data_IF_732825054452
#
_entry.id   IF_732825054452
#
_cell.length_a   1.000
_cell.length_b   1.000
_cell.length_c   1.000
_cell.angle_alpha   90.00
_cell.angle_beta   90.00
_cell.angle_gamma   90.00
#
_symmetry.space_group_name_H-M   'P 1'
#
loop_
_entity.id
_entity.type
_entity.pdbx_description
1 polymer ?
#
# COMPACT_ATOMS: atom_id res chain seq x y z
N UNK A 1 21.41 7.59 24.59
CA UNK A 1 21.84 6.35 23.64
C UNK A 1 20.13 6.63 23.04
N UNK A 2 20.21 7.12 21.76
CA UNK A 2 18.73 6.94 21.05
C UNK A 2 18.36 5.48 21.08
N UNK A 3 17.08 5.80 21.12
CA UNK A 3 16.02 4.26 20.75
C UNK A 3 15.82 4.11 19.56
N UNK A 4 16.78 2.59 19.17
CA UNK A 4 17.04 2.35 18.01
C UNK A 4 16.18 1.53 17.02
N UNK A 5 14.53 1.15 17.68
CA UNK A 5 13.55 0.77 17.60
C UNK A 5 12.39 1.40 17.36
N UNK A 6 12.46 2.71 15.85
CA UNK A 6 11.91 3.41 15.72
C UNK A 6 11.43 3.12 14.00
N UNK A 7 10.43 2.09 13.77
CA UNK A 7 10.36 1.58 12.35
C UNK A 7 10.34 3.05 11.64
N UNK A 8 11.06 3.28 10.96
CA UNK A 8 10.84 4.24 9.39
C UNK A 8 10.10 3.76 8.55
N UNK A 9 9.23 4.73 8.03
CA UNK A 9 8.08 4.31 6.69
C UNK A 9 8.21 3.56 5.17
N UNK A 10 9.85 3.35 4.95
CA UNK A 10 10.43 3.08 3.89
C UNK A 10 10.43 1.54 4.74
N UNK A 11 10.67 1.16 5.72
CA UNK A 11 11.01 0.06 6.53
C UNK A 11 9.52 -0.51 6.61
N UNK A 12 8.36 0.17 6.75
CA UNK A 12 7.25 -0.04 7.16
C UNK A 12 6.59 -0.44 5.57
N UNK A 13 6.77 0.17 4.66
CA UNK A 13 6.37 -0.14 3.15
C UNK A 13 6.99 -1.65 2.67
N UNK A 14 8.20 -1.70 3.40
CA UNK A 14 9.29 -2.81 2.62
C UNK A 14 8.34 -4.05 3.64
N UNK A 15 8.28 -3.85 4.85
CA UNK A 15 7.39 -5.09 5.18
C UNK A 15 6.33 -5.13 4.62
N UNK A 16 5.19 -4.31 4.42
CA UNK A 16 4.43 -4.37 4.39
C UNK A 16 3.73 -5.06 2.99
N UNK A 17 5.23 -4.72 1.85
CA UNK A 17 4.60 -5.12 0.31
C UNK A 17 5.19 -6.83 0.55
N UNK A 18 5.99 -7.40 1.83
CA UNK A 18 6.29 -8.89 2.03
C UNK A 18 5.54 -9.40 2.33
N UNK A 19 4.67 -9.00 3.49
CA UNK A 19 3.27 -9.33 4.09
C UNK A 19 2.67 -10.19 2.97
N UNK A 20 1.87 -8.73 2.50
CA UNK A 20 1.03 -9.24 1.11
C UNK A 20 1.19 -9.98 0.22
N UNK A 21 2.91 -9.93 0.00
CA UNK A 21 3.65 -11.08 -1.19
C UNK A 21 3.51 -12.49 -0.72
N UNK A 22 3.89 -12.79 0.03
CA UNK A 22 3.97 -13.79 0.79
C UNK A 22 2.34 -14.37 1.40
N UNK A 23 1.66 -13.71 1.89
CA UNK A 23 0.09 -14.29 2.35
C UNK A 23 -0.86 -14.59 1.21
N UNK A 24 -0.22 -13.64 0.14
CA UNK A 24 -1.44 -13.57 -1.07
C UNK A 24 -0.43 -14.40 -2.10
N UNK A 25 0.41 -15.43 -2.32
CA UNK A 25 0.88 -15.45 -3.42
C UNK A 25 0.31 -17.27 -3.60
N UNK A 26 0.19 -17.58 -2.43
CA UNK A 26 -1.77 -19.31 -2.39
C UNK A 26 -2.21 -18.43 -3.43
N UNK A 27 -3.13 -17.40 -3.61
CA UNK A 27 -4.14 -16.83 -4.25
C UNK A 27 -3.68 -16.46 -5.41
N UNK A 28 -2.20 -15.95 -6.08
CA UNK A 28 -1.89 -15.53 -6.96
C UNK A 28 -1.60 -13.62 -7.12
N UNK A 29 -1.70 -13.44 -6.09
CA UNK A 29 -1.53 -12.18 -5.99
C UNK A 29 0.06 -11.70 -5.60
N UNK A 30 0.85 -10.49 -6.56
CA UNK A 30 1.94 -10.38 -6.84
C UNK A 30 2.22 -8.91 -6.73
N UNK A 31 3.67 -9.07 -5.54
CA UNK A 31 3.91 -7.07 -5.79
C UNK A 31 4.09 -7.07 -6.75
N UNK A 32 4.08 -5.24 -7.45
CA UNK A 32 4.05 -5.22 -8.53
C UNK A 32 4.72 -3.79 -8.40
N UNK A 33 5.15 -3.38 -7.10
CA UNK A 33 5.82 -1.85 -6.65
C UNK A 33 5.65 -1.72 -5.35
N UNK A 34 6.71 -0.91 -4.64
CA UNK A 34 6.31 -0.54 -3.59
C UNK A 34 7.51 0.85 -3.64
N UNK A 35 7.19 1.83 -1.89
CA UNK A 35 7.87 3.10 -1.55
C UNK A 35 8.08 3.90 -3.60
N UNK A 36 8.69 4.86 -2.85
CA UNK A 36 8.89 5.85 -3.62
C UNK A 36 9.22 5.83 -5.85
N UNK A 37 9.47 5.18 -5.74
CA UNK A 37 9.60 4.07 -7.67
C UNK A 37 8.77 3.34 -7.97
N UNK A 38 7.43 3.15 -6.98
CA UNK A 38 6.10 2.61 -7.12
C UNK A 38 5.36 3.73 -7.58
N UNK A 39 5.11 3.87 -9.05
CA UNK A 39 4.49 5.22 -9.42
C UNK A 39 3.21 4.67 -10.61
N UNK A 40 2.40 5.27 -11.27
CA UNK A 40 1.38 4.83 -11.59
C UNK A 40 0.86 6.41 -12.45
N UNK A 41 0.20 6.00 -13.57
CA UNK A 41 0.28 7.56 -14.30
C UNK A 41 -1.63 7.30 -14.65
N UNK A 42 -2.18 8.41 -13.88
CA UNK A 42 -3.49 8.20 -14.13
C UNK A 42 -4.15 8.91 -15.67
N UNK A 43 -5.55 8.89 -15.40
CA UNK A 43 -6.15 9.41 -16.77
C UNK A 43 -6.07 10.64 -16.65
N UNK A 44 -5.74 11.21 -15.55
CA UNK A 44 -5.38 13.04 -15.95
C UNK A 44 -4.04 13.21 -16.05
N UNK A 45 -3.30 12.32 -16.69
CA UNK A 45 -1.87 12.03 -16.72
C UNK A 45 -1.05 12.53 -15.30
N UNK A 46 -1.58 12.71 -14.71
CA UNK A 46 -0.65 12.79 -13.02
C UNK A 46 -0.07 11.65 -12.91
N UNK A 47 1.34 11.81 -12.40
CA UNK A 47 2.14 10.21 -12.01
C UNK A 47 1.88 10.67 -10.41
N UNK A 48 1.09 9.39 -9.59
CA UNK A 48 0.76 9.26 -8.19
C UNK A 48 1.40 8.43 -8.13
N UNK A 49 2.77 8.10 -6.73
CA UNK A 49 3.02 7.22 -5.61
C UNK A 49 1.82 6.32 -5.26
N UNK A 50 2.39 5.12 -5.58
CA UNK A 50 1.15 4.11 -4.78
C UNK A 50 2.22 3.45 -3.44
N UNK A 51 2.35 3.25 -2.21
CA UNK A 51 3.08 2.96 -1.30
C UNK A 51 3.58 1.34 -1.77
N UNK A 52 2.52 0.43 -1.69
CA UNK A 52 2.77 -0.57 -1.72
C UNK A 52 1.48 -0.67 -3.21
N UNK A 53 1.40 -1.27 -4.04
CA UNK A 53 0.93 -2.01 -5.24
C UNK A 53 0.79 -3.28 -5.67
N UNK A 54 0.14 -4.18 -5.80
CA UNK A 54 -0.99 -5.69 -6.10
C UNK A 54 -0.95 -5.64 -6.95
N UNK A 55 -1.01 -7.21 -7.98
CA UNK A 55 -1.81 -7.38 -8.73
C UNK A 55 -2.42 -9.01 -7.99
N UNK A 56 -3.32 -9.32 -9.27
CA UNK A 56 -4.21 -10.64 -9.19
C UNK A 56 -4.86 -10.64 -10.28
N UNK A 57 -5.00 -11.52 -11.05
CA UNK A 57 -5.32 -12.16 -12.14
C UNK A 57 -6.34 -13.18 -11.60
N UNK A 58 -7.71 -13.00 -11.61
CA UNK A 58 -8.97 -14.00 -11.75
C UNK A 58 -9.22 -14.67 -12.51
N UNK A 59 -8.42 -14.84 -13.80
CA UNK A 59 -8.44 -15.43 -15.17
C UNK A 59 -9.18 -14.85 -16.50
N UNK A 60 -10.05 -13.50 -16.35
CA UNK A 60 -10.94 -12.34 -16.98
C UNK A 60 -10.28 -11.33 -16.91
N UNK A 61 -9.64 -10.88 -15.65
CA UNK A 61 -9.53 -9.15 -15.14
C UNK A 61 -8.03 -9.44 -14.44
N UNK A 62 -7.57 -8.18 -14.36
CA UNK A 62 -6.57 -7.76 -13.54
C UNK A 62 -6.86 -6.89 -12.82
N UNK A 63 -7.07 -7.28 -11.61
CA UNK A 63 -7.28 -6.78 -9.83
C UNK A 63 -6.21 -5.70 -9.65
N UNK A 64 -6.41 -4.07 -9.22
CA UNK A 64 -4.98 -3.69 -8.64
C UNK A 64 -5.34 -3.29 -7.35
N UNK A 65 -4.30 -3.59 -6.52
CA UNK A 65 -4.65 -3.17 -5.14
C UNK A 65 -3.82 -2.24 -4.68
N UNK A 66 -4.14 -1.09 -4.80
CA UNK A 66 -3.16 -0.13 -3.91
C UNK A 66 -3.08 0.41 -2.51
N UNK A 67 -2.18 0.64 -1.49
CA UNK A 67 -1.96 -0.23 0.06
C UNK A 67 -1.29 1.32 0.18
N UNK A 68 -1.64 1.77 1.09
CA UNK A 68 -1.32 3.42 1.35
C UNK A 68 -0.76 2.97 3.11
N UNK A 69 0.59 3.34 3.43
CA UNK A 69 1.01 3.33 4.53
C UNK A 69 0.84 3.97 5.60
N UNK A 70 1.04 4.09 7.04
CA UNK A 70 1.03 5.11 7.94
C UNK A 70 1.57 4.44 8.56
N UNK A 71 2.42 4.61 9.08
CA UNK A 71 3.40 4.13 10.13
C UNK A 71 3.42 5.21 11.40
N UNK A 72 2.51 5.98 11.67
CA UNK A 72 2.11 6.71 12.79
C UNK A 72 1.50 6.57 14.06
N UNK A 73 1.63 7.09 15.22
CA UNK A 73 0.95 6.70 15.91
C UNK A 73 -0.82 7.63 16.35
N UNK A 74 -0.78 7.79 15.18
CA UNK A 74 -2.18 8.45 15.25
C UNK A 74 -3.25 7.79 14.38
N UNK A 75 -4.15 8.35 14.62
CA UNK A 75 -5.77 7.51 13.56
C UNK A 75 -5.31 8.15 11.96
N UNK A 76 -5.55 7.29 11.27
CA UNK A 76 -5.81 7.29 10.14
C UNK A 76 -7.02 8.65 9.54
N UNK A 77 -6.94 9.45 9.01
CA UNK A 77 -8.28 10.18 8.77
C UNK A 77 -8.89 10.13 7.71
N UNK A 78 -9.63 10.86 7.54
CA UNK A 78 -10.93 10.72 6.47
C UNK A 78 -9.77 11.47 5.00
N UNK A 79 -8.96 12.73 5.38
CA UNK A 79 -8.29 12.60 4.06
C UNK A 79 -7.47 12.15 3.49
N UNK A 80 -6.54 11.05 4.14
CA UNK A 80 -5.68 9.86 3.69
C UNK A 80 -6.28 9.03 2.73
N UNK A 81 -7.75 8.40 3.47
CA UNK A 81 -8.42 7.54 2.99
C UNK A 81 -9.09 8.44 1.40
N UNK A 82 -9.29 9.76 1.18
CA UNK A 82 -9.70 10.04 0.21
C UNK A 82 -8.75 10.42 -0.40
N UNK A 83 -7.96 10.85 -0.37
CA UNK A 83 -6.27 10.68 -1.52
C UNK A 83 -5.86 9.40 -2.38
N UNK A 84 -6.25 8.32 -1.39
CA UNK A 84 -6.16 7.15 -1.87
C UNK A 84 -7.33 7.05 -2.89
N UNK A 85 -8.67 7.11 -2.32
CA UNK A 85 -9.82 6.74 -3.36
C UNK A 85 -9.65 7.94 -5.12
N UNK A 86 -9.41 8.85 -4.67
CA UNK A 86 -8.98 9.97 -5.92
C UNK A 86 -7.31 9.02 -6.69
N UNK A 87 -6.97 8.68 -6.36
CA UNK A 87 -5.54 8.03 -6.89
C UNK A 87 -6.29 6.89 -7.75
N UNK A 88 -6.62 6.37 -6.93
CA UNK A 88 -7.47 4.87 -7.73
C UNK A 88 -8.42 4.64 -8.91
N UNK A 89 -9.27 5.65 -8.51
CA UNK A 89 -10.07 6.15 -9.16
C UNK A 89 -9.36 7.12 -10.66
N UNK A 90 -9.10 8.01 -10.47
CA UNK A 90 -7.73 8.11 -11.77
C UNK A 90 -6.92 7.35 -12.26
N UNK A 91 -6.60 6.24 -11.96
CA UNK A 91 -5.54 5.09 -12.35
C UNK A 91 -6.17 3.98 -12.65
N UNK A 92 -8.05 4.05 -12.40
CA UNK A 92 -8.42 2.91 -12.52
C UNK A 92 -8.50 1.74 -12.17
N UNK A 93 -7.96 1.40 -11.00
CA UNK A 93 -7.88 0.40 -9.87
C UNK A 93 -9.11 0.33 -9.26
N UNK A 94 -9.56 -1.13 -9.08
CA UNK A 94 -10.82 -1.82 -8.53
C UNK A 94 -10.22 -2.00 -7.28
N UNK A 95 -10.55 -1.36 -6.39
CA UNK A 95 -11.14 -1.53 -4.84
C UNK A 95 -10.44 -2.64 -4.35
N UNK A 96 -8.78 -2.16 -3.31
CA UNK A 96 -8.95 -2.47 -2.05
C UNK A 96 -7.81 -1.64 -1.51
N UNK A 97 -8.10 -0.56 -0.65
CA UNK A 97 -7.72 -0.11 0.10
C UNK A 97 -7.26 -0.52 1.43
N UNK A 98 -6.00 -0.92 1.95
CA UNK A 98 -5.31 -1.24 3.05
C UNK A 98 -4.74 -0.12 3.69
N UNK A 99 -5.00 0.00 4.94
CA UNK A 99 -4.33 0.78 6.21
C UNK A 99 -3.68 -0.12 7.10
N UNK A 100 -2.57 -0.68 6.67
CA UNK A 100 -1.44 -0.70 7.92
C UNK A 100 -1.70 0.20 9.04
N UNK A 101 -1.49 -0.17 10.60
CA UNK A 101 -0.93 0.70 11.47
C UNK A 101 0.17 0.16 12.43
N UNK A 102 1.00 0.51 12.84
CA UNK A 102 1.90 0.42 13.92
C UNK A 102 1.75 -0.66 14.90
N UNK A 103 0.44 0.35 15.59
CA UNK A 103 -0.14 -0.41 16.77
C UNK A 103 0.01 -1.90 17.19
N UNK A 104 -0.03 -2.67 15.83
CA UNK A 104 -0.29 -4.25 15.96
C UNK A 104 1.02 -4.79 15.59
N UNK A 105 2.51 -3.99 16.38
CA UNK A 105 3.46 -4.57 16.75
C UNK A 105 3.92 -4.31 17.81
N UNK A 106 3.52 -3.52 18.52
CA UNK A 106 3.64 -3.09 20.57
C UNK A 106 3.27 -3.85 21.00
N UNK A 107 2.63 -5.14 20.79
CA UNK A 107 1.95 -6.04 21.90
C UNK A 107 2.87 -7.04 21.92
N UNK A 108 3.81 -6.81 22.69
CA UNK A 108 4.94 -7.81 23.19
C UNK A 108 5.68 -7.56 24.35
#
# INVERSE_FOLDING_TARGET
MSDKNELNWEDYEAITQYIYGALGAPYNIKVKGYGRNCKVIGRSKVEHQIDVLTEQFDGERQLLTAIECKCWDKKVNKDVVMKLSEIMSDADMLAASSFVKQDLLKTQ
#
